data_IF_906843977736
#
_entry.id   IF_906843977736
#
_cell.length_a   1.000
_cell.length_b   1.000
_cell.length_c   1.000
_cell.angle_alpha   90.00
_cell.angle_beta   90.00
_cell.angle_gamma   90.00
#
_symmetry.space_group_name_H-M   'P 1'
#
loop_
_entity.id
_entity.type
_entity.pdbx_description
1 polymer ?
#
# COMPACT_ATOMS: atom_id res chain seq x y z
N UNK A 1 15.11 -3.49 4.50
CA UNK A 1 14.33 -2.25 5.20
C UNK A 1 12.70 -2.62 4.77
N UNK A 2 12.26 -2.61 3.70
CA UNK A 2 10.64 -2.88 3.01
C UNK A 2 10.43 -4.30 3.22
N UNK A 3 11.18 -4.93 3.20
CA UNK A 3 11.13 -6.66 3.35
C UNK A 3 11.61 -7.29 4.32
N UNK A 4 12.84 -7.17 4.84
CA UNK A 4 13.94 -7.86 5.06
C UNK A 4 13.61 -7.71 6.41
N UNK A 5 12.48 -7.76 7.35
CA UNK A 5 11.72 -7.19 8.50
C UNK A 5 10.52 -7.87 8.91
N UNK A 6 10.30 -8.89 9.84
CA UNK A 6 9.22 -9.01 10.13
C UNK A 6 7.79 -7.97 10.32
N UNK A 7 7.89 -7.17 10.57
CA UNK A 7 7.56 -6.08 10.65
C UNK A 7 7.00 -5.37 9.48
N UNK A 8 7.91 -4.91 8.39
CA UNK A 8 7.67 -5.11 7.24
C UNK A 8 6.95 -5.89 6.35
N UNK A 9 7.03 -6.99 6.31
CA UNK A 9 6.82 -8.15 5.91
C UNK A 9 4.98 -8.29 6.13
N UNK A 10 4.71 -8.51 7.38
CA UNK A 10 3.58 -8.56 8.37
C UNK A 10 2.44 -7.07 7.15
N UNK A 11 3.25 -5.99 7.15
CA UNK A 11 2.43 -5.27 6.37
C UNK A 11 1.85 -5.17 4.96
N UNK A 12 2.98 -5.78 4.30
CA UNK A 12 2.79 -6.06 2.84
C UNK A 12 2.24 -6.97 2.84
N UNK A 13 2.20 -8.14 3.75
CA UNK A 13 0.79 -9.34 3.44
C UNK A 13 -0.55 -8.68 3.74
N UNK A 14 -0.74 -7.40 4.87
CA UNK A 14 -1.78 -7.27 4.71
C UNK A 14 -2.46 -6.34 3.98
N UNK A 15 -1.29 -5.60 3.41
CA UNK A 15 -1.45 -4.77 1.76
C UNK A 15 -1.98 -5.71 0.98
N UNK A 16 -1.40 -6.74 0.54
CA UNK A 16 -2.00 -7.51 -0.51
C UNK A 16 -3.18 -8.42 -0.55
N UNK A 17 -3.32 -8.60 1.26
CA UNK A 17 -5.07 -8.91 1.21
C UNK A 17 -6.07 -8.00 1.14
N UNK A 18 -5.87 -6.43 1.34
CA UNK A 18 -6.65 -5.88 1.17
C UNK A 18 -6.48 -5.52 -0.13
N UNK A 19 -6.23 -5.68 -1.01
CA UNK A 19 -6.21 -5.57 -2.56
C UNK A 19 -6.87 -6.73 -3.11
N UNK A 20 -7.23 -8.06 -2.06
CA UNK A 20 -7.45 -9.36 -2.39
C UNK A 20 -6.70 -10.05 -3.17
N UNK A 21 -5.29 -10.28 -3.48
CA UNK A 21 -4.29 -10.46 -3.91
C UNK A 21 -3.60 -11.36 -2.92
N UNK A 22 -3.81 -13.16 -3.03
CA UNK A 22 -3.10 -14.52 -2.60
C UNK A 22 -1.76 -14.30 -3.38
N UNK A 23 -0.75 -13.96 -2.10
CA UNK A 23 0.65 -13.81 -2.91
C UNK A 23 1.23 -14.27 -1.67
N UNK A 24 3.14 -14.49 -2.51
CA UNK A 24 3.90 -14.99 -1.05
C UNK A 24 5.07 -14.20 -1.46
N UNK A 25 5.32 -13.28 -0.14
CA UNK A 25 6.62 -12.45 -0.39
C UNK A 25 7.78 -12.79 -0.96
N UNK A 26 8.32 -12.43 -1.95
CA UNK A 26 9.42 -12.37 -2.20
C UNK A 26 10.52 -11.85 -1.38
N UNK A 27 11.56 -12.50 -1.78
CA UNK A 27 12.84 -11.78 -1.04
C UNK A 27 13.28 -10.58 -1.05
N UNK A 28 13.45 -10.44 -2.52
CA UNK A 28 13.99 -8.89 -3.00
C UNK A 28 12.80 -7.88 -3.65
N UNK A 29 12.87 -6.64 -3.13
CA UNK A 29 11.93 -5.79 -3.17
C UNK A 29 11.42 -5.18 -4.57
N UNK A 30 12.77 -5.49 -5.66
CA UNK A 30 12.55 -5.40 -7.05
C UNK A 30 11.22 -6.67 -7.41
N UNK A 31 11.35 -7.72 -6.88
CA UNK A 31 10.46 -8.51 -7.14
C UNK A 31 9.45 -8.48 -6.92
N UNK A 32 9.14 -7.95 -5.46
CA UNK A 32 7.62 -7.46 -4.73
C UNK A 32 7.17 -6.44 -5.67
N UNK A 33 7.94 -5.65 -6.43
CA UNK A 33 7.29 -4.31 -7.04
C UNK A 33 7.32 -4.96 -8.40
N UNK A 34 7.71 -5.78 -8.91
CA UNK A 34 6.88 -6.49 -10.05
C UNK A 34 5.79 -7.45 -9.96
N UNK A 35 5.98 -8.52 -8.98
CA UNK A 35 4.47 -9.17 -8.62
C UNK A 35 3.41 -8.35 -7.93
N UNK A 36 3.61 -7.02 -7.62
CA UNK A 36 2.34 -6.01 -7.70
C UNK A 36 2.19 -5.82 -9.06
N UNK A 37 2.88 -5.29 -9.67
CA UNK A 37 2.55 -5.26 -10.94
C UNK A 37 1.80 -6.21 -11.77
N UNK A 38 2.18 -7.37 -11.93
CA UNK A 38 1.51 -8.76 -12.44
C UNK A 38 0.00 -8.81 -11.75
N UNK A 39 -0.23 -8.69 -10.96
CA UNK A 39 -1.04 -8.80 -9.64
C UNK A 39 -2.53 -7.74 -9.95
N UNK A 40 -1.66 -6.75 -9.80
CA UNK A 40 -2.95 -5.29 -10.39
C UNK A 40 -2.98 -5.60 -12.18
N UNK A 41 -3.63 -6.26 -12.84
CA UNK A 41 -3.48 -6.54 -14.17
C UNK A 41 -3.94 -5.00 -15.43
N UNK A 42 -3.68 -4.90 -16.28
CA UNK A 42 -4.24 -3.97 -16.82
C UNK A 42 -3.22 -2.41 -17.70
N UNK A 43 -3.53 -2.08 -18.57
CA UNK A 43 -2.58 -0.65 -18.89
C UNK A 43 -2.78 0.85 -18.11
N UNK A 44 -4.13 0.42 -17.80
CA UNK A 44 -4.48 1.64 -17.18
C UNK A 44 -3.95 1.59 -15.68
N UNK A 45 -3.76 0.19 -15.18
CA UNK A 45 -3.26 0.07 -13.77
C UNK A 45 -2.01 0.20 -14.05
N UNK A 46 -1.49 0.96 -14.56
CA UNK A 46 0.34 0.99 -14.19
C UNK A 46 0.62 2.07 -13.38
N UNK A 47 -0.58 3.19 -13.28
CA UNK A 47 -0.08 4.21 -12.12
C UNK A 47 -1.21 4.20 -10.96
N UNK A 48 -1.97 3.03 -10.91
CA UNK A 48 -2.79 2.96 -9.79
C UNK A 48 -1.29 2.23 -9.03
N UNK A 49 -0.90 0.93 -9.19
CA UNK A 49 0.28 -0.03 -8.56
C UNK A 49 1.00 1.04 -8.20
N UNK A 50 1.64 2.08 -8.72
CA UNK A 50 2.49 3.40 -8.43
C UNK A 50 1.67 3.52 -7.35
N UNK A 51 0.93 3.73 -6.81
CA UNK A 51 0.16 4.78 -6.17
C UNK A 51 0.20 3.53 -4.84
N UNK A 52 -0.14 2.42 -4.75
CA UNK A 52 -0.08 1.50 -3.75
C UNK A 52 1.13 1.44 -3.36
N UNK A 53 2.20 0.93 -4.23
CA UNK A 53 3.67 0.53 -3.67
C UNK A 53 4.15 1.77 -3.08
N UNK A 54 4.05 2.85 -3.70
CA UNK A 54 4.44 4.67 -3.01
C UNK A 54 4.22 4.72 -1.90
N UNK A 55 2.91 4.39 -1.59
CA UNK A 55 2.14 4.95 -0.38
C UNK A 55 2.85 3.47 0.98
N UNK A 56 2.61 2.22 0.64
CA UNK A 56 3.52 1.58 1.24
C UNK A 56 4.61 1.56 1.54
N UNK A 57 5.73 1.93 1.05
CA UNK A 57 7.07 2.59 0.98
C UNK A 57 7.48 3.83 1.57
N UNK A 58 6.33 4.60 1.35
CA UNK A 58 6.28 5.95 2.12
C UNK A 58 6.10 5.61 3.58
N UNK A 59 4.98 4.93 3.79
CA UNK A 59 4.60 4.67 5.36
C UNK A 59 5.68 3.95 6.13
N UNK A 60 5.68 2.81 5.59
CA UNK A 60 7.30 1.99 6.22
C UNK A 60 8.30 2.67 6.47
N UNK A 61 8.91 3.76 5.22
CA UNK A 61 9.59 4.13 5.93
C UNK A 61 9.62 5.30 7.05
N UNK A 62 8.82 6.31 6.86
CA UNK A 62 8.08 6.97 8.00
C UNK A 62 7.99 6.53 9.27
N UNK A 63 7.51 4.78 9.54
CA UNK A 63 7.28 4.10 10.58
C UNK A 63 8.62 4.07 11.59
N UNK A 64 9.49 3.10 10.76
CA UNK A 64 10.62 3.06 10.75
C UNK A 64 11.59 3.98 11.10
N UNK A 65 11.05 5.68 10.77
CA UNK A 65 11.95 6.91 11.10
C UNK A 65 11.31 6.99 12.33
N UNK A 66 10.03 7.17 13.00
CA UNK A 66 9.21 7.42 14.25
C UNK A 66 9.76 6.62 14.92
N UNK A 67 10.38 4.89 14.86
CA UNK A 67 10.69 4.12 15.92
C UNK A 67 12.57 4.81 16.13
N UNK A 68 13.03 4.91 15.23
CA UNK A 68 14.12 5.08 15.39
C UNK A 68 14.39 7.09 16.08
N UNK A 69 14.10 8.30 15.59
CA UNK A 69 13.87 8.95 15.93
C UNK A 69 13.13 9.53 17.06
N UNK A 70 11.62 8.96 17.46
CA UNK A 70 11.07 9.34 18.23
C UNK A 70 10.81 8.23 19.51
N UNK A 71 11.44 6.77 19.42
CA UNK A 71 11.49 6.07 20.20
C UNK A 71 9.87 5.32 20.23
N UNK A 72 8.51 5.74 18.90
CA UNK A 72 7.90 5.10 18.91
C UNK A 72 7.39 4.02 18.59
N UNK A 73 6.60 3.02 19.13
CA UNK A 73 5.89 1.72 19.04
C UNK A 73 5.81 1.46 17.54
N UNK A 74 5.48 0.90 16.28
CA UNK A 74 5.06 0.79 15.53
C UNK A 74 3.49 -0.05 15.55
N UNK A 75 2.10 0.86 15.17
CA UNK A 75 1.26 0.11 15.29
C UNK A 75 0.89 -0.23 13.75
N UNK A 76 0.90 -1.78 13.93
CA UNK A 76 0.61 -2.44 12.52
C UNK A 76 -1.17 -1.79 11.89
N UNK A 77 -1.74 -1.70 12.84
CA UNK A 77 -3.24 -1.93 12.22
C UNK A 77 -3.21 0.26 11.48
N UNK A 78 -2.57 0.43 12.75
CA UNK A 78 -2.44 2.10 12.41
C UNK A 78 -1.45 2.39 10.72
N UNK A 79 -0.96 2.18 10.65
CA UNK A 79 0.02 2.07 9.32
C UNK A 79 -0.50 1.33 8.03
N UNK A 80 -1.23 0.12 8.24
CA UNK A 80 -2.41 0.18 6.99
C UNK A 80 -3.46 0.95 6.76
N UNK A 81 -4.09 1.29 7.74
CA UNK A 81 -5.06 2.73 7.71
C UNK A 81 -4.46 3.64 7.27
N UNK A 82 -3.18 4.23 7.42
CA UNK A 82 -2.82 5.00 7.04
C UNK A 82 -2.00 5.16 5.27
N UNK A 83 -1.77 3.77 5.04
CA UNK A 83 -1.69 3.28 3.68
C UNK A 83 -2.91 3.36 2.52
N UNK A 84 -3.92 3.06 3.30
CA UNK A 84 -5.68 3.15 2.34
C UNK A 84 -5.69 4.41 2.48
N UNK A 85 -5.66 5.43 3.66
CA UNK A 85 -5.78 6.33 3.20
C UNK A 85 -5.05 7.86 2.57
N UNK A 86 -4.05 7.56 2.26
CA UNK A 86 -2.60 7.88 1.50
C UNK A 86 -3.03 7.28 -0.04
N UNK A 87 -3.03 6.48 -0.35
CA UNK A 87 -3.56 5.85 -1.52
C UNK A 87 -4.56 6.50 -2.15
N UNK A 88 -5.45 6.36 -1.29
CA UNK A 88 -7.02 7.37 -1.65
C UNK A 88 -6.72 8.87 -2.12
N UNK A 89 -6.52 9.79 -1.40
CA UNK A 89 -5.77 11.03 -1.02
C UNK A 89 -4.77 11.45 -2.09
N UNK A 90 -3.88 10.19 -2.84
CA UNK A 90 -3.80 10.40 -3.83
C UNK A 90 -4.02 10.49 -5.44
N UNK A 91 -4.82 9.69 -5.25
CA UNK A 91 -6.32 8.97 -6.32
C UNK A 91 -7.29 9.93 -6.52
N UNK A 92 -7.94 10.05 -5.50
CA UNK A 92 -8.52 11.29 -5.79
C UNK A 92 -8.26 12.69 -6.17
N UNK A 93 -6.88 12.92 -5.87
CA UNK A 93 -6.09 14.64 -6.39
C UNK A 93 -5.84 13.73 -7.73
N UNK A 94 -5.48 13.16 -8.15
CA UNK A 94 -4.79 12.95 -9.67
C UNK A 94 -6.06 12.78 -10.25
N UNK A 95 -7.39 12.33 -9.60
CA UNK A 95 -8.59 12.49 -10.45
C UNK A 95 -9.30 13.88 -10.55
N UNK A 96 -9.11 15.00 -9.68
CA UNK A 96 -9.59 16.10 -9.21
C UNK A 96 -10.92 15.94 -8.75
N UNK A 97 -10.30 15.43 -6.99
CA UNK A 97 -11.43 15.06 -6.16
C UNK A 97 -13.06 14.35 -6.90
N UNK A 98 -13.21 14.07 -8.39
CA UNK A 98 -13.93 13.76 -9.05
C UNK A 98 -14.22 12.39 -8.85
N UNK A 99 -14.09 11.30 -7.80
CA UNK A 99 -13.88 10.17 -7.60
C UNK A 99 -15.42 9.63 -7.38
N UNK A 100 -15.97 8.66 -8.40
CA UNK A 100 -17.03 8.38 -8.41
C UNK A 100 -17.89 7.24 -7.09
N UNK A 101 -16.56 7.12 -6.39
CA UNK A 101 -16.68 5.96 -5.10
C UNK A 101 -16.77 6.78 -3.86
N UNK A 102 -17.31 5.98 -2.70
CA UNK A 102 -16.77 6.57 -1.63
C UNK A 102 -15.63 6.16 -0.54
N UNK A 103 -15.02 6.80 0.20
CA UNK A 103 -14.19 6.21 0.79
C UNK A 103 -13.96 4.83 1.57
N UNK A 104 -15.18 4.65 1.98
CA UNK A 104 -16.15 3.20 2.09
C UNK A 104 -15.70 1.98 1.18
N UNK A 105 -15.93 2.56 0.12
CA UNK A 105 -16.13 1.04 -0.73
C UNK A 105 -14.44 1.02 -1.62
N UNK A 106 -13.74 2.09 -1.05
CA UNK A 106 -11.96 2.12 -0.93
C UNK A 106 -11.74 0.96 -0.04
N UNK A 107 -11.88 1.60 0.86
CA UNK A 107 -11.72 0.89 2.17
C UNK A 107 -11.91 -0.66 2.31
N UNK A 108 -12.93 -0.90 1.36
CA UNK A 108 -12.95 -2.44 1.75
C UNK A 108 -12.35 -3.40 0.21
N UNK A 109 -12.62 -2.59 -0.74
CA UNK A 109 -12.19 -3.56 -1.93
C UNK A 109 -11.72 -2.02 -3.39
N UNK A 110 -10.14 -2.11 -2.81
CA UNK A 110 -9.94 -0.58 -3.97
C UNK A 110 -10.13 -0.80 -5.07
N UNK A 111 -9.67 -2.13 -5.67
CA UNK A 111 -9.55 -2.64 -6.91
C UNK A 111 -10.54 -2.70 -7.84
N UNK A 112 -11.91 -2.41 -7.45
CA UNK A 112 -13.39 -2.44 -7.87
C UNK A 112 -13.56 -0.73 -8.00
N UNK A 113 -12.64 0.00 -7.04
CA UNK A 113 -13.13 1.83 -7.37
C UNK A 113 -12.32 2.23 -8.62
N UNK A 114 -11.27 1.39 -9.05
CA UNK A 114 -10.30 2.08 -10.18
C UNK A 114 -10.65 2.38 -11.30
#
# INVERSE_FOLDING_TARGET
MFLSCPFSSAIWNQVFRWLGIHTVLPRHIDHLYDQMGHSIGGATNKRIKLVFWHAACWLLRNARNSVIFNSEEPEPGGILMAIKSIAWQWIAYKKGFAVGYQFSSWFMNPLVCL
#
